data_IF_260485656831
#
_entry.id   IF_260485656831
#
_cell.length_a   1.000
_cell.length_b   1.000
_cell.length_c   1.000
_cell.angle_alpha   90.00
_cell.angle_beta   90.00
_cell.angle_gamma   90.00
#
_symmetry.space_group_name_H-M   'P 1'
#
loop_
_entity.id
_entity.type
_entity.pdbx_description
1 polymer ?
#
# COMPACT_ATOMS: atom_id res chain seq x y z
N UNK A 1 -0.77 34.27 36.16
CA UNK A 1 -1.24 33.47 35.73
C UNK A 1 -0.82 33.17 34.51
N UNK A 2 -0.55 33.30 34.22
CA UNK A 2 -0.35 32.69 32.96
C UNK A 2 -0.13 31.13 32.72
N UNK A 3 -0.35 30.99 33.22
CA UNK A 3 -0.65 29.73 33.20
C UNK A 3 -0.81 29.11 32.11
N UNK A 4 -1.81 29.29 31.91
CA UNK A 4 -1.73 29.02 30.67
C UNK A 4 -1.28 27.88 29.94
N UNK A 5 -0.82 28.22 29.59
CA UNK A 5 0.33 27.32 28.82
C UNK A 5 0.11 26.11 28.76
N UNK A 6 0.13 25.87 29.11
CA UNK A 6 0.56 24.47 29.25
C UNK A 6 -0.66 23.73 28.17
N UNK A 7 -1.06 23.86 28.00
CA UNK A 7 -1.64 22.94 27.32
C UNK A 7 -0.91 22.50 26.38
N UNK A 8 -0.17 22.41 25.72
CA UNK A 8 0.56 21.79 25.06
C UNK A 8 0.79 20.54 24.67
N UNK A 9 0.30 19.67 25.79
CA UNK A 9 0.66 18.33 25.37
C UNK A 9 0.50 17.91 24.22
N UNK A 10 0.07 18.00 23.55
CA UNK A 10 -0.35 17.85 22.58
C UNK A 10 0.97 16.67 22.03
N UNK A 11 1.06 15.81 22.34
CA UNK A 11 2.34 15.50 21.51
C UNK A 11 2.01 14.40 21.14
N UNK A 12 0.64 13.75 21.12
CA UNK A 12 0.19 12.00 21.13
C UNK A 12 0.44 12.08 19.49
N UNK A 13 0.26 12.47 18.60
CA UNK A 13 0.89 12.83 17.06
C UNK A 13 1.86 12.18 16.79
N UNK A 14 2.78 13.19 17.41
CA UNK A 14 4.09 13.07 17.49
C UNK A 14 4.93 11.51 17.74
N UNK A 15 4.02 10.83 19.06
CA UNK A 15 4.60 9.55 19.44
C UNK A 15 4.54 8.24 18.43
N UNK A 16 3.09 8.50 18.23
CA UNK A 16 2.27 8.02 16.75
C UNK A 16 3.37 7.74 15.36
N UNK A 17 3.94 9.14 15.23
CA UNK A 17 4.77 8.70 14.10
C UNK A 17 6.06 8.10 14.26
N UNK A 18 6.33 8.30 15.46
CA UNK A 18 7.22 7.75 16.16
C UNK A 18 7.56 5.94 15.88
N UNK A 19 6.55 5.79 16.33
CA UNK A 19 6.51 4.62 16.37
C UNK A 19 6.52 3.90 15.18
N UNK A 20 5.47 4.53 14.23
CA UNK A 20 5.16 3.75 12.89
C UNK A 20 6.42 4.20 12.11
N UNK A 21 7.69 5.16 12.21
CA UNK A 21 9.08 5.18 11.84
C UNK A 21 9.90 3.65 12.13
N UNK A 22 10.18 3.50 13.48
CA UNK A 22 10.48 2.31 13.96
C UNK A 22 9.91 1.24 13.08
N UNK A 23 8.71 0.93 12.87
CA UNK A 23 7.85 -0.40 12.37
C UNK A 23 8.92 0.08 10.58
N UNK A 24 8.61 0.76 10.49
CA UNK A 24 9.48 1.20 8.85
C UNK A 24 10.90 0.79 8.75
N UNK A 25 12.13 1.37 10.12
CA UNK A 25 13.16 1.42 9.57
C UNK A 25 13.78 -0.44 10.37
N UNK A 26 12.52 -1.00 10.82
CA UNK A 26 13.20 -2.33 10.96
C UNK A 26 12.64 -2.97 10.10
N UNK A 27 11.59 -2.73 9.41
CA UNK A 27 11.61 -3.71 7.92
C UNK A 27 12.76 -3.68 6.66
N UNK A 28 12.97 -2.09 6.95
CA UNK A 28 13.99 -1.62 6.08
C UNK A 28 15.64 -2.64 6.25
N UNK A 29 15.55 -2.80 7.69
CA UNK A 29 17.07 -3.19 8.17
C UNK A 29 16.65 -4.92 7.87
N UNK A 30 15.63 -5.63 8.14
CA UNK A 30 15.27 -6.56 7.31
C UNK A 30 15.38 -6.74 5.82
N UNK A 31 15.32 -5.60 5.42
CA UNK A 31 15.37 -6.29 3.95
C UNK A 31 16.95 -6.10 3.74
N UNK A 32 17.60 -5.82 4.21
CA UNK A 32 19.30 -5.52 4.10
C UNK A 32 19.81 -6.81 3.83
N UNK A 33 19.24 -7.74 4.73
CA UNK A 33 19.85 -8.75 4.79
C UNK A 33 18.69 -10.05 4.07
N UNK A 34 17.81 -9.59 4.06
CA UNK A 34 17.14 -10.45 3.00
C UNK A 34 15.57 -10.20 1.72
N UNK A 35 16.94 -9.16 0.38
CA UNK A 35 16.33 -8.21 0.04
C UNK A 35 15.21 -8.92 -0.81
N UNK A 36 15.14 -10.33 -0.91
CA UNK A 36 14.11 -11.16 -2.09
C UNK A 36 13.18 -11.59 -1.19
N UNK A 37 12.53 -11.30 0.28
CA UNK A 37 11.43 -11.37 1.04
C UNK A 37 10.54 -10.56 0.40
N UNK A 38 9.21 -11.27 -0.08
CA UNK A 38 8.75 -10.64 -0.36
C UNK A 38 7.15 -9.80 1.15
N UNK A 39 7.78 -10.71 1.56
CA UNK A 39 6.57 -10.71 3.25
C UNK A 39 6.79 -9.06 3.70
N UNK A 40 8.61 -8.77 3.53
CA UNK A 40 8.86 -7.78 3.53
C UNK A 40 8.77 -6.69 3.14
N UNK A 41 8.68 -6.69 1.92
CA UNK A 41 7.80 -5.71 0.64
C UNK A 41 6.79 -5.34 1.01
N UNK A 42 5.77 -6.54 1.05
CA UNK A 42 4.51 -6.23 1.49
C UNK A 42 4.29 -5.51 2.93
N UNK A 43 4.84 -5.69 3.63
CA UNK A 43 5.03 -4.88 5.20
C UNK A 43 5.13 -3.90 4.83
N UNK A 44 6.41 -3.33 3.86
CA UNK A 44 6.55 -1.81 3.82
C UNK A 44 5.37 -0.98 3.14
N UNK A 45 4.92 -1.71 2.30
CA UNK A 45 4.02 -0.89 1.86
C UNK A 45 2.56 -0.74 2.06
N UNK A 46 2.10 -2.19 3.01
CA UNK A 46 1.22 -1.80 4.26
C UNK A 46 1.44 -0.54 5.44
N UNK A 47 2.74 -0.25 5.48
CA UNK A 47 2.94 0.90 6.70
C UNK A 47 2.84 1.92 5.70
N UNK A 48 3.21 1.88 4.56
CA UNK A 48 3.26 3.17 3.81
C UNK A 48 1.64 4.00 3.37
N UNK A 49 1.27 2.20 3.21
CA UNK A 49 -0.48 2.63 2.83
C UNK A 49 -1.53 3.59 3.67
N UNK A 50 -0.87 3.08 5.32
CA UNK A 50 -1.33 3.54 6.31
C UNK A 50 -0.94 4.99 6.70
N UNK A 51 0.31 5.79 6.21
CA UNK A 51 0.65 6.57 6.00
C UNK A 51 0.12 7.66 4.86
N UNK A 52 -0.59 7.10 4.05
CA UNK A 52 -0.47 8.04 2.89
C UNK A 52 0.32 7.88 1.95
N UNK A 53 1.75 7.29 1.72
CA UNK A 53 2.72 7.37 1.06
C UNK A 53 2.43 7.01 -0.08
N UNK A 54 2.11 7.16 -1.04
CA UNK A 54 1.29 6.64 -2.04
C UNK A 54 2.83 6.05 -2.67
N UNK A 55 3.61 6.94 -3.37
CA UNK A 55 4.84 6.89 -4.05
C UNK A 55 5.24 5.52 -3.47
N UNK A 56 5.52 5.56 -2.40
CA UNK A 56 6.45 4.36 -1.72
C UNK A 56 5.84 3.22 -2.37
N UNK A 57 4.70 2.89 -1.56
CA UNK A 57 3.53 1.99 -1.99
C UNK A 57 3.58 1.84 -2.48
N UNK A 58 3.76 2.31 -4.14
CA UNK A 58 3.70 1.44 -5.56
C UNK A 58 4.93 1.19 -5.78
N UNK A 59 6.00 1.64 -4.98
CA UNK A 59 7.31 1.43 -5.17
C UNK A 59 7.34 -0.57 -4.58
N UNK A 60 6.96 -0.48 -3.47
CA UNK A 60 7.18 -1.87 -2.85
C UNK A 60 6.17 -2.81 -3.17
N UNK A 61 5.18 -2.27 -3.75
CA UNK A 61 4.32 -3.35 -4.58
C UNK A 61 4.73 -4.05 -5.79
N UNK A 62 5.12 -3.01 -6.15
CA UNK A 62 5.79 -3.68 -7.52
C UNK A 62 7.27 -4.30 -7.39
N UNK A 63 7.67 -3.85 -6.49
CA UNK A 63 8.85 -5.28 -6.27
C UNK A 63 8.75 -6.17 -5.76
N UNK A 64 7.22 -6.08 -4.81
CA UNK A 64 6.43 -7.16 -4.17
C UNK A 64 6.07 -8.26 -5.67
N UNK A 65 5.51 -7.46 -6.27
CA UNK A 65 4.74 -8.34 -7.50
C UNK A 65 6.14 -8.93 -8.17
N UNK A 66 6.87 -8.25 -8.87
CA UNK A 66 8.10 -9.03 -9.41
C UNK A 66 9.12 -10.42 -8.66
N UNK A 67 8.50 -10.25 -6.74
CA UNK A 67 9.05 -11.26 -6.42
C UNK A 67 8.42 -13.16 -6.46
N UNK A 68 6.60 -12.18 -6.35
CA UNK A 68 5.57 -13.44 -6.26
C UNK A 68 4.27 -13.67 -7.25
N UNK A 69 3.77 -14.70 -6.85
CA UNK A 69 2.92 -14.76 -8.10
C UNK A 69 1.77 -14.15 -7.13
N UNK A 70 0.91 -13.08 -7.27
CA UNK A 70 -0.41 -12.58 -6.09
C UNK A 70 -1.02 -13.00 -6.79
N UNK A 71 -2.34 -13.25 -6.04
CA UNK A 71 -3.62 -13.59 -6.47
C UNK A 71 -4.48 -12.85 -6.54
N UNK A 72 -4.08 -11.61 -6.68
CA UNK A 72 -4.87 -10.47 -6.87
C UNK A 72 -5.08 -9.27 -5.71
N UNK A 73 -4.82 -9.17 -5.03
CA UNK A 73 -4.91 -8.54 -3.58
C UNK A 73 -3.87 -7.04 -3.82
N UNK A 74 -2.28 -7.71 -4.07
CA UNK A 74 -1.59 -6.83 -4.19
C UNK A 74 -1.86 -6.10 -5.65
N UNK A 75 -2.13 -6.83 -6.48
CA UNK A 75 -2.76 -5.70 -7.84
C UNK A 75 -3.33 -4.68 -7.84
N UNK A 76 -4.68 -5.41 -6.39
CA UNK A 76 -5.71 -4.08 -6.63
C UNK A 76 -5.43 -2.99 -5.55
N UNK A 77 -4.27 -3.49 -4.90
CA UNK A 77 -3.71 -2.23 -3.47
C UNK A 77 -2.87 -1.12 -4.72
N UNK A 78 -2.31 -1.72 -5.43
CA UNK A 78 -1.08 -0.94 -6.45
C UNK A 78 -2.25 0.15 -7.31
N UNK A 79 -3.31 -0.50 -7.80
CA UNK A 79 -4.48 0.20 -8.55
C UNK A 79 -4.91 1.34 -7.66
N UNK A 80 -5.16 0.97 -6.66
CA UNK A 80 -5.73 2.31 -5.63
C UNK A 80 -4.74 2.84 -5.73
N UNK A 81 -2.78 2.45 -5.27
CA UNK A 81 -2.32 3.84 -4.64
C UNK A 81 -1.93 4.45 -5.80
N UNK A 82 -1.96 4.13 -7.45
CA UNK A 82 -2.16 4.98 -8.44
C UNK A 82 -2.58 5.52 -8.76
N UNK A 83 -3.99 5.28 -8.53
CA UNK A 83 -5.09 6.14 -8.52
C UNK A 83 -5.42 7.73 -7.77
N UNK A 84 -4.75 6.96 -6.54
CA UNK A 84 -4.71 8.29 -5.60
C UNK A 84 -3.33 9.31 -6.24
N UNK A 85 -2.30 8.76 -6.97
CA UNK A 85 -1.39 9.51 -7.49
C UNK A 85 -2.32 10.56 -8.77
N UNK A 86 -2.99 10.17 -9.28
CA UNK A 86 -3.66 10.68 -10.56
C UNK A 86 -3.40 10.04 -11.75
N UNK A 87 -2.59 8.75 -11.36
CA UNK A 87 -2.01 7.88 -12.47
C UNK A 87 -3.14 7.08 -12.90
N UNK A 88 -3.69 7.34 -13.42
CA UNK A 88 -5.15 6.85 -14.22
C UNK A 88 -4.87 5.47 -15.04
N UNK A 89 -3.91 5.63 -15.87
CA UNK A 89 -3.75 4.87 -16.89
C UNK A 89 -3.06 3.25 -16.55
N UNK A 90 -2.59 3.65 -15.56
CA UNK A 90 -1.36 2.75 -14.83
C UNK A 90 -2.01 1.90 -13.73
N UNK A 91 -3.15 2.71 -13.32
CA UNK A 91 -3.88 2.15 -12.00
C UNK A 91 -5.22 1.18 -12.55
N UNK A 92 -5.68 1.50 -13.75
CA UNK A 92 -6.47 0.86 -14.29
C UNK A 92 -5.60 -0.70 -15.12
N UNK A 93 -4.53 0.13 -15.31
CA UNK A 93 -3.93 -1.79 -15.60
C UNK A 93 -3.70 -2.60 -14.53
N UNK A 94 -3.25 -2.24 -13.90
CA UNK A 94 -3.14 -2.77 -12.43
C UNK A 94 -4.44 -3.62 -12.20
N UNK A 95 -5.69 -2.92 -11.93
CA UNK A 95 -7.25 -3.48 -11.63
C UNK A 95 -7.14 -4.89 -12.72
N UNK A 96 -6.64 -4.62 -14.05
CA UNK A 96 -6.48 -5.48 -15.08
C UNK A 96 -5.94 -6.86 -14.64
N UNK A 97 -4.96 -6.12 -14.35
CA UNK A 97 -3.96 -7.81 -14.12
C UNK A 97 -4.62 -8.34 -12.48
N UNK A 98 -5.32 -7.38 -11.78
CA UNK A 98 -5.94 -7.74 -10.48
C UNK A 98 -6.96 -9.22 -11.19
N UNK A 99 -7.85 -8.29 -11.96
CA UNK A 99 -9.02 -9.61 -12.04
C UNK A 99 -8.39 -10.96 -12.83
N UNK A 100 -7.43 -10.39 -13.85
CA UNK A 100 -6.90 -11.79 -14.05
C UNK A 100 -5.98 -13.17 -13.08
N UNK A 101 -5.22 -12.39 -12.29
CA UNK A 101 -4.84 -13.39 -11.67
C UNK A 101 -5.95 -13.92 -10.44
N UNK A 102 -6.97 -12.98 -10.14
CA UNK A 102 -7.82 -13.35 -8.99
C UNK A 102 -8.67 -14.74 -9.63
N UNK A 103 -8.83 -14.21 -10.87
CA UNK A 103 -9.92 -15.82 -11.99
C UNK A 103 -9.05 -16.71 -11.72
N UNK A 104 -7.10 -16.43 -12.00
CA UNK A 104 -6.71 -17.89 -12.25
C UNK A 104 -6.50 -18.79 -10.73
N UNK A 105 -6.63 -17.42 -9.49
CA UNK A 105 -6.31 -18.11 -8.35
C UNK A 105 -7.63 -18.53 -7.74
N UNK A 106 -8.69 -18.67 -8.53
CA UNK A 106 -10.05 -18.97 -7.87
C UNK A 106 -10.77 -18.12 -7.44
N UNK A 107 -10.75 -16.49 -7.64
CA UNK A 107 -10.94 -15.94 -6.61
C UNK A 107 -12.32 -14.60 -7.45
N UNK A 108 -13.34 -15.50 -7.92
CA UNK A 108 -13.94 -14.90 -8.84
C UNK A 108 -14.90 -13.15 -8.45
N UNK A 109 -15.16 -13.48 -6.57
CA UNK A 109 -15.25 -12.10 -5.93
C UNK A 109 -14.58 -10.94 -6.10
N UNK A 110 -13.36 -11.42 -6.05
CA UNK A 110 -12.25 -10.12 -5.84
C UNK A 110 -12.25 -9.80 -7.24
N UNK A 111 -12.17 -10.85 -8.76
CA UNK A 111 -12.62 -10.06 -9.81
C UNK A 111 -13.34 -9.35 -10.29
N UNK A 112 -15.07 -9.98 -9.41
CA UNK A 112 -16.13 -9.21 -9.93
C UNK A 112 -15.90 -7.13 -9.20
N UNK A 113 -15.20 -7.58 -7.97
CA UNK A 113 -14.84 -6.09 -7.12
C UNK A 113 -14.38 -5.55 -8.19
N UNK A 114 -12.87 -5.65 -8.81
CA UNK A 114 -12.36 -4.86 -9.69
C UNK A 114 -12.80 -4.76 -11.11
N UNK A 115 -13.59 -5.38 -11.61
CA UNK A 115 -14.27 -5.27 -12.93
C UNK A 115 -15.28 -4.01 -12.35
N UNK A 116 -16.01 -3.83 -11.47
CA UNK A 116 -17.00 -2.67 -10.78
C UNK A 116 -16.39 -1.17 -10.95
N UNK A 117 -14.97 -1.18 -10.32
CA UNK A 117 -14.15 -0.20 -10.00
C UNK A 117 -14.07 0.45 -11.62
N UNK A 118 -13.36 -1.01 -12.60
CA UNK A 118 -13.19 0.10 -13.72
C UNK A 118 -14.32 0.20 -14.50
N UNK A 119 -15.54 0.18 -14.36
CA UNK A 119 -17.18 0.17 -15.45
C UNK A 119 -17.47 1.17 -14.41
N UNK A 120 -17.30 1.56 -12.82
CA UNK A 120 -17.82 2.83 -12.43
C UNK A 120 -16.98 3.85 -12.45
N UNK A 121 -15.54 3.68 -13.23
CA UNK A 121 -14.40 4.89 -12.95
C UNK A 121 -14.80 5.87 -14.18
N UNK A 122 -15.18 7.23 -13.11
CA UNK A 122 -15.57 8.47 -14.42
C UNK A 122 -14.00 8.82 -14.66
N UNK A 123 -14.18 9.35 -16.04
CA UNK A 123 -12.78 10.06 -16.50
C UNK A 123 -12.84 11.43 -16.54
#
# INVERSE_FOLDING_TARGET
AGAAPLRFPIRRPRLDRTMENTRIDALRKMLELSPNDPRLRFGLAAEYERLGRWELVVDELREYLALTDDEGNAWGRLGNALRQLGRDAEAREAYRRGIEAALRHGHPGMAAEYEEILETWDD
#
